data_IF_415608530388
#
_entry.id   IF_415608530388
#
_cell.length_a   1.000
_cell.length_b   1.000
_cell.length_c   1.000
_cell.angle_alpha   90.00
_cell.angle_beta   90.00
_cell.angle_gamma   90.00
#
_symmetry.space_group_name_H-M   'P 1'
#
loop_
_entity.id
_entity.type
_entity.pdbx_description
1 polymer ?
#
# COMPACT_ATOMS: atom_id res chain seq x y z
N UNK A 1 11.31 -50.84 59.34
CA UNK A 1 10.35 -51.30 59.24
C UNK A 1 9.40 -50.29 59.17
N UNK A 2 8.68 -49.56 58.51
CA UNK A 2 8.15 -49.48 57.05
C UNK A 2 7.96 -47.86 56.76
N UNK A 3 8.65 -48.01 55.44
CA UNK A 3 8.24 -47.11 54.27
C UNK A 3 6.59 -46.90 54.07
N UNK A 4 6.55 -45.78 53.83
CA UNK A 4 4.83 -45.69 52.80
C UNK A 4 4.90 -43.68 52.35
N UNK A 5 6.17 -43.54 51.80
CA UNK A 5 5.84 -42.40 50.67
C UNK A 5 4.37 -42.85 49.70
N UNK A 6 3.49 -41.90 49.72
CA UNK A 6 2.73 -41.82 48.89
C UNK A 6 2.42 -41.09 47.73
N UNK A 7 3.30 -40.66 47.05
CA UNK A 7 3.21 -39.83 45.66
C UNK A 7 2.46 -40.20 44.88
N UNK A 8 1.06 -39.60 44.53
CA UNK A 8 0.68 -39.90 43.62
C UNK A 8 0.74 -39.24 42.22
N UNK A 9 1.71 -40.02 41.19
CA UNK A 9 1.90 -39.07 40.01
C UNK A 9 0.70 -39.39 39.13
N UNK A 10 0.08 -38.63 39.32
CA UNK A 10 -1.08 -38.21 37.57
C UNK A 10 -0.46 -38.21 37.26
N UNK A 11 -0.02 -39.11 35.69
CA UNK A 11 0.35 -39.03 34.74
C UNK A 11 -0.28 -38.28 33.43
N UNK A 12 -0.83 -36.88 33.86
CA UNK A 12 -0.98 -36.15 32.89
C UNK A 12 -0.48 -36.16 31.32
N UNK A 13 -0.31 -37.13 31.00
CA UNK A 13 0.06 -36.90 29.21
C UNK A 13 -1.02 -37.08 28.40
N UNK A 14 -1.82 -36.25 28.06
CA UNK A 14 -2.37 -36.14 27.08
C UNK A 14 -1.69 -34.90 26.12
N UNK A 15 -0.72 -35.96 24.91
CA UNK A 15 -0.33 -35.30 24.14
C UNK A 15 -1.57 -35.26 23.42
N UNK A 16 -2.19 -34.23 23.67
CA UNK A 16 -3.53 -33.98 22.52
C UNK A 16 -2.56 -32.94 21.04
N UNK A 17 -2.18 -33.45 20.29
CA UNK A 17 -1.81 -33.03 19.54
C UNK A 17 -2.00 -31.71 18.53
N UNK A 18 -2.36 -30.63 19.09
CA UNK A 18 -3.29 -29.56 18.93
C UNK A 18 -3.08 -29.18 17.09
N UNK A 19 -4.01 -29.43 16.60
CA UNK A 19 -3.81 -28.53 15.07
C UNK A 19 -3.72 -27.19 14.95
N UNK A 20 -2.96 -26.98 14.00
CA UNK A 20 -2.86 -25.03 13.32
C UNK A 20 -4.59 -25.23 13.15
N UNK A 21 -4.57 -23.69 13.59
CA UNK A 21 -6.00 -23.49 13.74
C UNK A 21 -6.11 -22.45 12.52
N UNK A 22 -6.62 -22.52 11.35
CA UNK A 22 -7.12 -21.91 10.30
C UNK A 22 -8.16 -20.84 10.46
N UNK A 23 -8.11 -19.56 9.48
CA UNK A 23 -8.76 -18.59 9.39
C UNK A 23 -9.03 -17.51 8.40
N UNK A 24 -9.91 -16.43 8.44
CA UNK A 24 -9.72 -15.81 7.06
C UNK A 24 -10.09 -14.26 8.33
N UNK A 25 -9.41 -13.09 7.52
CA UNK A 25 -9.77 -11.59 7.60
C UNK A 25 -9.86 -10.81 6.94
N UNK A 26 -11.17 -10.19 6.61
CA UNK A 26 -11.41 -8.57 5.80
C UNK A 26 -10.28 -7.93 6.41
N UNK A 27 -8.91 -7.46 5.57
CA UNK A 27 -8.36 -6.43 5.44
C UNK A 27 -9.29 -5.32 5.26
N UNK A 28 -9.62 -4.35 6.21
CA UNK A 28 -10.09 -3.10 6.34
C UNK A 28 -8.81 -1.67 6.02
N UNK A 29 -7.64 -2.36 6.68
CA UNK A 29 -6.49 -1.13 6.75
C UNK A 29 -5.28 -1.71 6.80
N UNK A 30 -4.55 -1.39 5.69
CA UNK A 30 -3.56 -2.05 5.61
C UNK A 30 -2.56 -0.25 5.10
N UNK A 31 -1.62 0.35 6.00
CA UNK A 31 -1.02 0.67 5.90
C UNK A 31 0.77 0.71 5.47
N UNK A 32 1.78 1.60 4.59
CA UNK A 32 2.75 1.42 4.25
C UNK A 32 3.75 2.71 4.39
N UNK A 33 4.81 2.61 5.18
CA UNK A 33 5.19 4.09 5.23
C UNK A 33 6.89 3.59 5.76
N UNK A 34 7.62 4.57 4.92
CA UNK A 34 9.13 4.34 4.97
C UNK A 34 9.44 4.99 6.42
N UNK A 35 10.11 4.49 7.01
CA UNK A 35 10.87 4.61 7.90
C UNK A 35 12.68 4.90 8.19
N UNK A 36 12.95 3.95 7.42
CA UNK A 36 14.70 4.24 6.98
C UNK A 36 14.36 3.92 5.71
N UNK A 37 16.23 3.95 5.22
CA UNK A 37 16.62 3.36 4.00
C UNK A 37 16.10 2.05 3.87
N UNK A 38 16.35 1.18 4.78
CA UNK A 38 16.30 -0.31 4.98
C UNK A 38 15.27 -0.83 5.62
N UNK A 39 14.07 0.24 6.15
CA UNK A 39 12.68 -0.24 6.79
C UNK A 39 11.66 0.42 6.55
N UNK A 40 10.41 -0.25 6.47
CA UNK A 40 9.21 0.18 6.24
C UNK A 40 8.38 -0.44 6.93
N UNK A 41 7.34 0.68 8.52
CA UNK A 41 6.46 0.08 8.85
C UNK A 41 5.27 -0.14 8.00
N UNK A 42 4.66 -1.50 8.53
CA UNK A 42 3.19 -1.97 8.16
C UNK A 42 2.70 -2.03 8.70
N UNK A 43 1.30 -1.48 8.96
CA UNK A 43 -0.12 -1.54 9.76
C UNK A 43 -1.17 -2.60 9.02
N UNK A 44 -1.31 -3.37 9.64
CA UNK A 44 -2.23 -4.61 9.08
C UNK A 44 -4.01 -3.79 10.51
N UNK A 45 -5.08 -3.94 9.96
CA UNK A 45 -5.97 -3.93 10.59
C UNK A 45 -7.00 -4.43 9.63
N UNK A 46 -8.18 -5.43 10.38
CA UNK A 46 -9.54 -5.62 9.78
C UNK A 46 -10.24 -6.45 10.70
N UNK A 47 -11.50 -7.12 10.11
CA UNK A 47 -12.16 -7.70 10.73
C UNK A 47 -11.94 -9.53 10.66
N UNK A 48 -12.16 -10.31 11.37
CA UNK A 48 -12.30 -12.27 11.58
C UNK A 48 -13.27 -12.21 11.18
N UNK A 49 -13.25 -13.61 10.02
CA UNK A 49 -13.91 -13.75 9.77
C UNK A 49 -14.87 -14.50 10.93
N UNK A 50 -16.27 -15.38 10.72
CA UNK A 50 -17.09 -15.71 11.87
C UNK A 50 -16.42 -17.30 12.34
N UNK A 51 -16.37 -17.46 13.58
CA UNK A 51 -15.84 -18.48 13.73
C UNK A 51 -14.32 -19.04 13.70
N UNK A 52 -13.94 -18.23 13.60
CA UNK A 52 -12.25 -18.45 13.64
C UNK A 52 -12.45 -17.05 15.07
N UNK A 53 -11.40 -17.38 16.00
CA UNK A 53 -11.13 -16.63 17.03
C UNK A 53 -9.23 -16.53 17.27
N UNK A 54 -9.00 -15.15 17.14
CA UNK A 54 -7.22 -15.15 17.59
C UNK A 54 -7.41 -14.94 18.99
N UNK A 55 -7.10 -16.22 19.07
CA UNK A 55 -6.50 -16.06 20.80
C UNK A 55 -5.52 -15.27 21.54
N UNK A 56 -4.81 -15.58 22.71
CA UNK A 56 -3.57 -14.92 23.05
C UNK A 56 -2.65 -15.02 22.33
N UNK A 57 -2.04 -14.26 21.22
CA UNK A 57 -0.37 -14.74 20.16
C UNK A 57 0.15 -13.81 20.83
N UNK A 58 1.28 -14.12 20.97
CA UNK A 58 2.60 -13.50 21.60
C UNK A 58 3.94 -13.36 20.52
N UNK A 59 3.30 -13.48 19.05
CA UNK A 59 4.08 -13.20 18.11
C UNK A 59 3.11 -12.90 17.05
N UNK A 60 4.02 -12.19 15.86
CA UNK A 60 3.07 -12.36 14.51
C UNK A 60 3.73 -11.88 13.74
N UNK A 61 3.92 -12.96 12.15
CA UNK A 61 4.21 -13.14 11.25
C UNK A 61 2.94 -12.40 10.19
N UNK A 62 3.80 -11.16 9.46
CA UNK A 62 2.76 -10.66 8.32
C UNK A 62 3.52 -10.84 6.94
N UNK A 63 3.24 -11.84 6.09
CA UNK A 63 3.21 -12.32 4.82
C UNK A 63 2.34 -11.58 3.80
N UNK A 64 3.44 -10.51 3.19
CA UNK A 64 2.82 -10.17 1.50
C UNK A 64 3.06 -10.81 0.44
N UNK A 65 2.04 -11.47 -0.09
CA UNK A 65 2.23 -11.86 -1.24
C UNK A 65 1.66 -10.79 -2.56
N UNK A 66 2.24 -11.20 -3.79
CA UNK A 66 1.39 -11.11 -5.27
C UNK A 66 1.13 -12.07 -6.15
N UNK A 67 0.33 -12.61 -6.07
CA UNK A 67 -0.25 -13.97 -6.73
C UNK A 67 0.66 -15.05 -5.90
N UNK A 68 1.89 -15.88 -6.25
CA UNK A 68 2.12 -16.96 -5.75
C UNK A 68 3.56 -16.31 -4.84
N UNK A 69 4.37 -14.96 -5.21
CA UNK A 69 5.42 -14.56 -4.92
C UNK A 69 5.63 -13.96 -3.62
N UNK A 70 5.86 -14.29 -2.47
CA UNK A 70 6.41 -13.81 -1.19
C UNK A 70 7.15 -12.14 -1.75
N UNK A 71 6.29 -11.12 -1.51
CA UNK A 71 7.27 -9.69 -1.53
C UNK A 71 7.51 -9.01 -0.46
N UNK A 72 7.00 -9.50 0.74
CA UNK A 72 7.36 -8.75 1.87
C UNK A 72 7.42 -9.71 2.98
N UNK A 73 8.00 -9.43 4.18
CA UNK A 73 7.71 -10.38 5.41
C UNK A 73 7.91 -9.73 6.22
N UNK A 74 6.62 -9.22 7.66
CA UNK A 74 7.42 -8.70 8.70
C UNK A 74 7.24 -9.80 9.94
N UNK A 75 7.82 -9.84 11.05
CA UNK A 75 7.93 -10.15 12.09
C UNK A 75 7.75 -9.49 13.40
N UNK A 76 6.96 -9.70 14.14
CA UNK A 76 6.64 -8.62 15.58
C UNK A 76 6.21 -10.05 16.55
N UNK A 77 7.62 -9.70 17.72
CA UNK A 77 7.78 -10.14 18.71
C UNK A 77 7.06 -9.58 19.99
N UNK A 78 6.31 -10.15 20.92
CA UNK A 78 6.00 -9.83 21.73
C UNK A 78 5.12 -8.66 22.08
N UNK A 79 3.97 -8.95 20.73
CA UNK A 79 2.90 -8.20 20.98
C UNK A 79 1.53 -8.72 20.62
N UNK A 80 0.63 -9.11 21.99
CA UNK A 80 -0.62 -9.46 22.27
C UNK A 80 -1.31 -8.87 21.02
N UNK A 81 -2.29 -9.62 19.94
CA UNK A 81 -3.75 -9.31 19.28
C UNK A 81 -4.56 -9.74 20.12
N UNK A 82 -5.50 -9.12 20.49
CA UNK A 82 -6.60 -8.87 21.12
C UNK A 82 -8.08 -8.58 20.13
N UNK A 83 -8.49 -9.37 19.72
CA UNK A 83 -9.86 -8.73 18.10
C UNK A 83 -10.46 -7.93 19.78
N UNK A 84 -11.44 -7.05 19.44
CA UNK A 84 -12.33 -6.14 20.03
C UNK A 84 -13.64 -7.08 20.08
N UNK A 85 -14.75 -6.17 21.04
CA UNK A 85 -15.79 -6.67 21.06
C UNK A 85 -16.60 -7.04 19.83
N UNK A 86 -15.82 -6.63 18.46
CA UNK A 86 -16.86 -6.74 17.28
C UNK A 86 -15.73 -7.73 16.50
N UNK A 87 -14.79 -8.33 16.93
CA UNK A 87 -13.79 -9.04 15.98
C UNK A 87 -12.98 -8.64 15.18
N UNK A 88 -12.84 -7.45 15.42
CA UNK A 88 -11.37 -6.24 14.95
C UNK A 88 -10.56 -6.27 15.84
N UNK A 89 -9.38 -6.75 14.82
CA UNK A 89 -7.93 -6.28 14.84
C UNK A 89 -7.31 -5.23 13.94
N UNK A 90 -6.46 -4.58 14.85
CA UNK A 90 -5.72 -3.63 14.22
C UNK A 90 -4.56 -4.01 14.89
N UNK A 91 -2.95 -3.80 14.38
CA UNK A 91 -2.03 -3.24 15.13
C UNK A 91 -1.53 -2.08 14.95
N UNK A 92 -1.88 -1.24 16.40
CA UNK A 92 -1.50 -0.23 17.13
C UNK A 92 0.16 -0.44 17.07
N UNK A 93 1.11 0.38 16.85
CA UNK A 93 1.84 0.55 17.13
C UNK A 93 2.21 1.41 18.47
N UNK A 94 3.65 1.17 19.05
CA UNK A 94 4.16 2.17 19.86
C UNK A 94 5.09 2.98 19.75
N UNK A 95 5.11 4.09 19.21
CA UNK A 95 5.91 4.93 18.51
C UNK A 95 7.63 4.51 18.80
N UNK A 96 7.91 4.39 19.79
CA UNK A 96 9.07 3.45 20.34
C UNK A 96 9.48 1.79 20.38
N UNK A 97 8.58 1.73 19.77
CA UNK A 97 8.58 0.09 19.41
C UNK A 97 8.20 -0.71 17.99
N UNK A 98 9.07 0.16 16.95
CA UNK A 98 8.27 -0.23 15.52
C UNK A 98 8.95 -1.11 14.75
N UNK A 99 8.72 -2.61 15.16
CA UNK A 99 9.24 -3.43 13.94
C UNK A 99 9.79 -3.19 12.75
N UNK A 100 11.00 -3.40 12.24
CA UNK A 100 11.69 -3.26 10.99
C UNK A 100 10.99 -4.36 9.75
N UNK A 101 10.29 -4.47 9.18
CA UNK A 101 10.61 -5.09 7.83
C UNK A 101 11.88 -5.45 7.15
N UNK A 102 12.36 -6.22 6.81
CA UNK A 102 13.55 -6.63 5.95
C UNK A 102 13.49 -6.92 4.77
N UNK A 103 13.61 -5.83 3.73
CA UNK A 103 13.31 -6.02 2.44
C UNK A 103 14.32 -7.03 2.21
N UNK A 104 14.02 -8.22 1.65
CA UNK A 104 14.31 -9.14 0.66
C UNK A 104 14.04 -8.94 -0.98
N UNK A 105 12.81 -7.79 -1.05
CA UNK A 105 12.87 -7.96 -2.74
C UNK A 105 11.77 -7.41 -3.25
N UNK A 106 10.80 -6.07 -2.39
CA UNK A 106 9.94 -5.22 -3.24
C UNK A 106 10.43 -4.29 -4.03
N UNK A 107 10.09 -5.49 -5.45
CA UNK A 107 9.57 -4.54 -6.61
C UNK A 107 8.98 -5.26 -6.51
N UNK A 108 7.52 -4.27 -5.71
CA UNK A 108 6.25 -4.15 -5.73
C UNK A 108 5.76 -4.03 -7.21
N UNK A 109 5.39 -5.03 -7.30
CA UNK A 109 4.38 -5.19 -8.57
C UNK A 109 3.29 -5.25 -7.95
N UNK A 110 3.23 -3.45 -8.26
CA UNK A 110 1.88 -2.60 -7.67
C UNK A 110 1.96 -2.80 -9.27
N UNK A 111 0.45 -3.05 -9.86
CA UNK A 111 0.19 -2.75 -11.27
C UNK A 111 -0.11 -1.22 -11.16
N UNK A 112 0.38 -1.09 -12.36
CA UNK A 112 -0.01 0.30 -12.79
C UNK A 112 -1.56 1.10 -12.55
N UNK A 113 -1.51 1.99 -12.34
CA UNK A 113 -2.65 2.83 -12.51
C UNK A 113 -3.55 2.30 -14.01
N UNK A 114 -4.99 1.93 -13.63
CA UNK A 114 -5.22 1.70 -15.22
C UNK A 114 -5.49 2.84 -15.85
N UNK A 115 -4.97 3.01 -17.07
CA UNK A 115 -5.45 4.07 -18.38
C UNK A 115 -6.47 4.51 -18.54
N UNK A 116 -7.47 5.78 -18.42
CA UNK A 116 -8.68 5.44 -18.64
C UNK A 116 -9.85 5.89 -17.82
N UNK A 117 -11.05 6.35 -18.48
CA UNK A 117 -12.43 6.77 -17.08
C UNK A 117 -13.17 5.52 -17.43
N UNK A 118 -12.97 4.93 -18.24
CA UNK A 118 -14.28 3.65 -18.41
C UNK A 118 -13.98 2.34 -17.73
N UNK A 119 -13.42 2.26 -17.04
CA UNK A 119 -13.27 1.22 -16.40
C UNK A 119 -14.36 0.69 -15.31
N UNK A 120 -15.29 0.17 -14.82
CA UNK A 120 -15.58 0.25 -13.93
C UNK A 120 -14.97 -0.02 -12.38
N UNK A 121 -14.76 0.54 -12.05
CA UNK A 121 -14.24 0.21 -10.01
C UNK A 121 -14.65 -0.69 -9.55
N UNK A 122 -13.98 -1.83 -9.63
CA UNK A 122 -14.57 -3.57 -8.92
C UNK A 122 -14.72 -3.03 -7.60
N UNK A 123 -16.08 -2.62 -6.93
CA UNK A 123 -16.27 -2.32 -4.88
C UNK A 123 -16.11 -3.93 -4.62
N UNK A 124 -16.62 -5.19 -5.50
CA UNK A 124 -16.77 -5.65 -4.62
C UNK A 124 -16.27 -6.63 -4.18
N UNK A 125 -14.70 -6.68 -5.07
CA UNK A 125 -13.19 -7.09 -4.36
C UNK A 125 -13.07 -6.38 -3.04
N UNK A 126 -12.42 -7.57 -1.98
CA UNK A 126 -12.42 -7.58 -0.84
C UNK A 126 -10.90 -7.67 -0.67
N UNK A 127 -10.06 -7.08 -0.20
CA UNK A 127 -8.35 -7.86 0.11
C UNK A 127 -9.18 -8.38 1.75
N UNK A 128 -8.43 -9.80 1.50
CA UNK A 128 -9.12 -10.86 2.58
C UNK A 128 -7.15 -11.35 3.27
N UNK A 129 -6.94 -11.05 4.16
CA UNK A 129 -6.16 -12.48 5.02
C UNK A 129 -6.21 -13.56 5.07
N UNK A 130 -5.39 -14.56 4.73
CA UNK A 130 -5.50 -16.10 5.50
C UNK A 130 -4.80 -16.34 6.70
N UNK A 131 -5.41 -16.42 7.73
CA UNK A 131 -4.94 -16.60 8.56
C UNK A 131 -4.23 -17.78 9.49
N UNK A 132 -3.31 -18.29 10.15
CA UNK A 132 -3.06 -19.80 10.72
C UNK A 132 -2.13 -19.39 12.22
N UNK A 133 -2.96 -19.69 13.37
CA UNK A 133 -2.34 -19.60 14.76
C UNK A 133 -1.66 -21.25 14.74
N UNK A 134 -0.48 -20.75 15.13
CA UNK A 134 0.53 -22.32 15.59
C UNK A 134 -0.17 -22.99 16.47
N UNK A 135 0.16 -24.70 16.34
CA UNK A 135 -0.47 -25.86 17.65
C UNK A 135 -0.30 -25.18 19.04
N UNK A 136 0.51 -24.12 19.28
CA UNK A 136 0.63 -24.11 20.50
C UNK A 136 0.03 -22.74 21.02
N UNK A 137 -0.68 -21.71 19.72
CA UNK A 137 -1.40 -20.72 20.38
C UNK A 137 -0.46 -19.27 20.43
N UNK A 138 0.59 -19.53 20.26
CA UNK A 138 1.64 -18.36 20.24
C UNK A 138 1.68 -17.60 19.56
N UNK A 139 1.94 -17.92 18.11
CA UNK A 139 2.33 -17.63 16.63
C UNK A 139 1.32 -17.56 15.91
N UNK A 140 0.89 -16.24 15.37
CA UNK A 140 -0.25 -16.16 14.29
C UNK A 140 0.82 -15.61 12.83
N UNK A 141 0.37 -16.33 12.44
CA UNK A 141 1.01 -16.25 10.64
C UNK A 141 -0.48 -15.46 9.99
N UNK A 142 -0.18 -14.32 9.25
CA UNK A 142 -1.24 -13.02 8.11
C UNK A 142 -0.35 -13.56 7.03
N UNK A 143 -1.22 -14.18 6.29
CA UNK A 143 -0.97 -13.99 4.70
C UNK A 143 -1.72 -13.30 3.97
N UNK A 144 -1.45 -11.81 2.85
CA UNK A 144 -2.31 -10.97 2.13
C UNK A 144 -1.82 -11.38 1.06
N UNK A 145 -2.23 -11.71 -0.16
CA UNK A 145 -2.65 -11.53 -1.91
C UNK A 145 -2.89 -10.06 -2.22
N UNK A 146 -1.61 -8.97 -2.67
CA UNK A 146 -2.35 -7.86 -3.06
C UNK A 146 -2.42 -7.61 -4.45
N UNK A 147 -2.26 -9.11 -4.94
CA UNK A 147 -2.93 -9.09 -6.66
C UNK A 147 -4.41 -8.51 -6.88
N UNK A 148 -4.96 -9.54 -5.68
CA UNK A 148 -6.55 -8.79 -6.05
C UNK A 148 -6.83 -7.26 -5.54
N UNK A 149 -6.26 -6.76 -5.19
CA UNK A 149 -6.16 -5.20 -4.73
C UNK A 149 -7.52 -4.43 -5.67
N UNK A 150 -8.49 -4.04 -5.53
CA UNK A 150 -8.74 -2.95 -6.39
C UNK A 150 -7.80 -1.82 -6.74
N UNK A 151 -7.62 -1.95 -8.15
CA UNK A 151 -6.82 -0.47 -8.75
C UNK A 151 -7.31 0.61 -8.39
N UNK A 152 -6.42 1.30 -8.24
CA UNK A 152 -6.32 3.03 -8.29
C UNK A 152 -6.88 3.45 -9.77
N UNK A 153 -7.61 4.50 -9.48
CA UNK A 153 -7.87 5.06 -11.09
C UNK A 153 -7.94 6.84 -10.69
N UNK A 154 -6.81 7.54 -11.87
CA UNK A 154 -6.36 8.71 -11.63
C UNK A 154 -7.33 9.37 -12.89
N UNK A 155 -7.78 10.77 -12.38
CA UNK A 155 -8.32 11.90 -13.47
C UNK A 155 -8.12 13.24 -13.77
N UNK A 156 -7.28 13.18 -14.36
CA UNK A 156 -7.36 15.29 -14.85
C UNK A 156 -8.46 16.02 -14.25
N UNK A 157 -8.40 16.85 -13.31
CA UNK A 157 -9.34 17.32 -13.43
C UNK A 157 -9.18 18.94 -13.84
N UNK A 158 -8.13 19.58 -13.78
CA UNK A 158 -7.86 20.75 -14.32
C UNK A 158 -6.38 20.80 -14.89
N UNK A 159 -5.83 21.81 -15.55
CA UNK A 159 -4.83 22.12 -15.99
C UNK A 159 -4.89 23.61 -16.34
N UNK A 160 -4.03 24.62 -15.75
CA UNK A 160 -3.39 25.50 -15.87
C UNK A 160 -1.80 25.79 -16.47
N UNK A 161 -2.26 26.79 -17.71
CA UNK A 161 -0.58 26.79 -18.15
C UNK A 161 -0.37 28.32 -17.61
N UNK A 162 0.33 29.20 -17.45
CA UNK A 162 0.72 30.58 -17.46
C UNK A 162 2.26 30.86 -17.67
N UNK A 163 2.62 31.61 -18.37
CA UNK A 163 3.82 31.89 -18.13
C UNK A 163 5.06 30.92 -17.87
N UNK A 164 4.53 29.79 -18.99
CA UNK A 164 5.88 29.23 -18.81
C UNK A 164 5.57 28.06 -17.46
N UNK A 165 4.55 28.54 -17.15
CA UNK A 165 4.33 27.63 -15.45
C UNK A 165 3.14 26.58 -15.30
N UNK A 166 2.84 25.39 -14.67
CA UNK A 166 1.96 24.92 -15.01
C UNK A 166 1.18 23.98 -13.58
N UNK A 167 0.56 24.02 -13.79
CA UNK A 167 -0.40 23.55 -12.14
C UNK A 167 -1.18 22.42 -13.21
N UNK A 168 -1.40 21.23 -12.41
CA UNK A 168 -2.47 19.87 -13.15
C UNK A 168 -2.70 19.48 -11.74
N UNK A 169 -4.40 19.82 -11.31
CA UNK A 169 -4.87 18.93 -10.74
C UNK A 169 -5.64 17.55 -11.33
N UNK A 170 -5.12 16.52 -10.28
CA UNK A 170 -5.72 15.34 -10.44
C UNK A 170 -6.19 14.79 -9.13
N UNK A 171 -7.19 13.76 -9.51
CA UNK A 171 -8.50 13.05 -8.29
C UNK A 171 -7.91 11.54 -8.71
N UNK A 172 -7.20 11.14 -7.32
CA UNK A 172 -6.87 9.54 -7.32
C UNK A 172 -8.00 8.74 -6.40
N UNK A 173 -8.49 8.15 -7.08
CA UNK A 173 -9.61 7.13 -6.25
C UNK A 173 -9.03 5.86 -6.14
N UNK A 174 -9.03 5.40 -4.75
CA UNK A 174 -8.13 4.34 -4.45
C UNK A 174 -9.47 3.69 -3.41
N UNK A 175 -9.94 2.38 -3.96
CA UNK A 175 -10.90 1.61 -2.86
C UNK A 175 -10.27 0.34 -1.98
N UNK A 176 -8.80 0.66 -2.32
CA UNK A 176 -8.60 -0.87 -1.74
C UNK A 176 -8.15 0.17 -0.33
N UNK A 177 -7.82 -1.00 0.47
CA UNK A 177 -7.70 -0.72 1.92
C UNK A 177 -5.88 -0.11 2.54
N UNK A 178 -5.42 -0.52 0.97
CA UNK A 178 -3.78 -0.02 1.19
C UNK A 178 -3.63 1.68 1.02
N UNK A 179 -2.74 2.28 2.19
CA UNK A 179 -2.57 3.56 1.91
C UNK A 179 -0.77 3.65 2.44
N UNK A 180 -0.58 4.34 1.26
CA UNK A 180 0.90 4.38 1.42
C UNK A 180 1.58 6.25 1.75
N UNK A 181 2.37 6.31 2.70
CA UNK A 181 3.06 7.78 3.02
C UNK A 181 4.22 8.05 2.53
N UNK A 182 4.34 9.20 1.96
CA UNK A 182 5.22 9.66 1.15
C UNK A 182 6.04 10.79 1.98
N UNK A 183 6.79 10.56 2.50
CA UNK A 183 7.13 11.66 3.68
C UNK A 183 8.18 12.70 2.97
N UNK A 184 7.86 13.23 2.01
CA UNK A 184 8.68 14.29 1.54
C UNK A 184 8.06 14.78 -0.40
N UNK A 185 8.33 15.32 -0.98
CA UNK A 185 8.31 16.20 -2.88
C UNK A 185 8.58 14.76 -3.82
N UNK A 186 7.65 14.43 -4.04
CA UNK A 186 7.43 13.43 -5.66
C UNK A 186 8.07 14.92 -6.53
N UNK A 187 8.57 14.16 -7.69
CA UNK A 187 8.74 14.88 -8.78
C UNK A 187 8.11 14.58 -10.09
N UNK A 188 7.59 14.82 -10.95
CA UNK A 188 7.27 14.17 -12.25
C UNK A 188 7.40 14.95 -13.18
N UNK A 189 7.40 14.37 -14.51
CA UNK A 189 7.88 14.85 -15.80
C UNK A 189 6.60 14.99 -16.76
N UNK A 190 6.43 15.37 -17.61
CA UNK A 190 5.45 16.19 -18.61
C UNK A 190 5.83 15.39 -19.85
N UNK A 191 5.04 14.29 -20.38
CA UNK A 191 5.74 13.87 -21.76
C UNK A 191 5.06 13.60 -22.76
N UNK A 192 5.20 14.15 -24.15
CA UNK A 192 4.56 14.37 -25.43
C UNK A 192 5.83 13.39 -26.37
N UNK A 193 4.87 12.71 -26.90
CA UNK A 193 5.99 11.49 -27.90
C UNK A 193 7.82 11.17 -27.32
N UNK A 194 7.37 10.79 -25.98
CA UNK A 194 8.52 10.19 -25.08
C UNK A 194 9.81 11.44 -24.89
N UNK A 195 9.47 12.53 -25.38
CA UNK A 195 10.05 13.95 -24.91
C UNK A 195 9.42 14.54 -23.48
N UNK A 196 10.21 15.16 -22.74
CA UNK A 196 10.18 15.64 -21.51
C UNK A 196 9.68 16.80 -22.33
N UNK A 197 8.58 17.96 -21.99
CA UNK A 197 8.08 19.00 -22.31
C UNK A 197 8.02 19.62 -20.89
N UNK A 198 7.99 19.23 -19.93
CA UNK A 198 7.53 20.15 -18.29
C UNK A 198 8.11 18.71 -17.35
N UNK A 199 8.48 20.01 -16.25
CA UNK A 199 8.80 19.11 -14.95
C UNK A 199 8.23 19.53 -13.83
N UNK A 200 7.10 18.84 -13.19
CA UNK A 200 6.19 19.28 -11.81
C UNK A 200 6.18 18.62 -11.00
N UNK A 201 6.66 18.80 -9.51
CA UNK A 201 6.10 18.50 -8.33
C UNK A 201 4.45 19.04 -7.43
N UNK A 202 5.01 18.01 -6.30
CA UNK A 202 3.53 17.79 -5.51
C UNK A 202 4.22 16.40 -4.73
N UNK A 203 2.75 16.93 -3.32
CA UNK A 203 3.03 16.02 -2.09
C UNK A 203 2.23 14.68 -3.04
N UNK A 204 2.20 13.54 -2.59
CA UNK A 204 1.49 12.38 -3.28
C UNK A 204 1.05 11.12 -2.43
N UNK A 205 0.56 11.39 -1.29
CA UNK A 205 0.09 10.21 -0.51
C UNK A 205 -1.03 9.48 -1.51
N UNK A 206 -0.65 8.23 -1.10
CA UNK A 206 -1.74 7.18 -1.84
C UNK A 206 -2.96 6.87 -0.23
N UNK A 207 -4.24 7.51 -0.46
CA UNK A 207 -4.90 7.43 1.24
C UNK A 207 -6.41 6.48 0.35
N UNK A 208 -7.27 5.97 1.22
CA UNK A 208 -8.43 5.58 0.47
C UNK A 208 -9.62 6.69 0.33
N UNK A 209 -10.34 6.23 -0.44
CA UNK A 209 -11.42 7.11 -1.34
C UNK A 209 -10.95 7.94 -2.14
N UNK A 210 -11.47 9.28 -2.31
CA UNK A 210 -11.24 10.21 -3.56
C UNK A 210 -10.21 11.34 -2.74
N UNK A 211 -9.28 11.53 -3.49
CA UNK A 211 -7.59 12.42 -2.73
C UNK A 211 -7.41 13.32 -3.79
N UNK A 212 -7.68 14.60 -3.91
CA UNK A 212 -7.58 15.61 -5.09
C UNK A 212 -6.00 15.61 -4.67
N UNK A 213 -5.40 15.68 -5.46
CA UNK A 213 -3.37 16.32 -5.65
C UNK A 213 -3.29 17.79 -6.44
N UNK A 214 -2.61 18.44 -6.24
CA UNK A 214 -2.12 19.59 -7.19
C UNK A 214 -0.60 19.47 -7.19
N UNK A 215 -0.24 19.24 -8.47
CA UNK A 215 1.47 19.14 -9.23
C UNK A 215 1.52 20.61 -9.74
N UNK A 216 2.80 21.40 -9.12
CA UNK A 216 2.91 22.79 -9.98
C UNK A 216 4.22 22.27 -10.62
N UNK A 217 4.65 23.56 -11.46
CA UNK A 217 6.18 23.43 -12.07
C UNK A 217 6.19 24.27 -13.22
N UNK A 218 7.20 23.76 -14.04
CA UNK A 218 7.36 24.74 -15.59
C UNK A 218 6.84 23.57 -16.78
N UNK A 219 6.26 24.17 -17.68
CA UNK A 219 6.55 23.42 -19.27
C UNK A 219 7.26 24.03 -20.00
N UNK A 220 7.24 24.14 -21.14
CA UNK A 220 8.56 24.51 -22.42
C UNK A 220 7.02 25.51 -22.76
N UNK A 221 7.74 26.77 -23.56
CA UNK A 221 6.66 27.73 -24.44
C UNK A 221 6.02 26.86 -25.29
N UNK A 222 4.76 26.80 -25.84
CA UNK A 222 4.29 26.19 -26.79
C UNK A 222 3.28 25.15 -26.43
N UNK A 223 3.48 24.70 -25.41
CA UNK A 223 3.32 23.12 -24.83
C UNK A 223 1.32 22.81 -24.71
N UNK A 224 1.45 22.09 -25.91
CA UNK A 224 -0.06 22.28 -26.43
C UNK A 224 -0.56 20.21 -26.86
N UNK A 225 -1.84 19.88 -26.93
CA UNK A 225 -2.17 18.74 -26.74
C UNK A 225 -2.28 17.76 -25.89
N UNK A 226 -2.09 16.30 -26.08
CA UNK A 226 -1.83 15.12 -25.03
C UNK A 226 -0.97 15.35 -24.47
N UNK A 227 -0.07 15.14 -23.32
CA UNK A 227 0.79 15.01 -22.80
C UNK A 227 0.34 13.66 -21.57
N UNK A 228 1.77 12.79 -21.50
CA UNK A 228 1.58 12.31 -19.84
C UNK A 228 2.47 12.75 -18.53
N UNK A 229 1.97 12.86 -17.88
CA UNK A 229 2.24 13.13 -16.09
C UNK A 229 2.85 12.12 -15.99
N UNK A 230 3.98 11.65 -15.53
CA UNK A 230 4.56 10.39 -15.12
C UNK A 230 5.58 10.69 -13.96
N UNK A 231 5.59 9.81 -13.02
CA UNK A 231 6.13 9.88 -11.60
C UNK A 231 7.97 9.91 -12.08
N UNK A 232 8.58 10.34 -11.58
CA UNK A 232 10.03 10.40 -11.81
C UNK A 232 11.21 10.09 -10.84
N UNK A 233 10.88 10.68 -9.73
CA UNK A 233 12.09 11.15 -8.73
C UNK A 233 11.44 10.97 -7.37
N UNK A 234 11.60 10.67 -6.29
CA UNK A 234 11.22 11.05 -4.45
C UNK A 234 12.23 12.32 -3.91
N UNK A 235 11.70 12.98 -3.56
CA UNK A 235 12.93 13.94 -2.55
C UNK A 235 12.23 13.63 -0.85
N UNK A 236 12.81 12.14 -0.17
CA UNK A 236 12.79 12.39 0.86
C UNK A 236 14.24 12.62 1.44
N UNK A 237 14.39 12.99 3.07
CA UNK A 237 15.71 13.06 3.86
C UNK A 237 16.31 11.47 4.12
N UNK A 238 15.80 10.63 3.52
CA UNK A 238 16.35 9.35 3.07
C UNK A 238 16.51 9.01 1.72
N UNK A 239 17.61 8.44 1.25
CA UNK A 239 17.86 8.33 -0.50
C UNK A 239 17.08 7.04 -0.70
N UNK A 240 16.43 6.49 -1.86
CA UNK A 240 15.77 5.93 -2.20
C UNK A 240 15.42 4.20 -1.65
N UNK A 241 14.33 4.21 -1.58
CA UNK A 241 13.88 2.65 -0.74
C UNK A 241 13.15 2.03 -1.29
N UNK A 242 11.85 2.35 -2.03
CA UNK A 242 10.05 1.45 -3.01
C UNK A 242 9.82 2.62 -3.14
N UNK A 243 9.35 4.02 -2.48
CA UNK A 243 8.56 4.77 -2.32
C UNK A 243 8.70 5.68 -3.74
N UNK A 244 10.08 5.39 -4.54
CA UNK A 244 10.75 5.89 -5.24
C UNK A 244 10.09 5.22 -7.04
N UNK A 245 10.40 3.88 -6.80
CA UNK A 245 9.73 3.05 -7.32
C UNK A 245 7.90 3.20 -7.61
N UNK A 246 7.41 3.11 -6.78
CA UNK A 246 6.05 3.22 -6.46
C UNK A 246 5.48 4.82 -7.31
N UNK A 247 6.43 5.69 -6.83
CA UNK A 247 5.86 6.91 -7.59
C UNK A 247 5.98 6.75 -9.04
N UNK A 248 7.15 5.69 -9.73
CA UNK A 248 7.75 6.21 -11.21
C UNK A 248 6.74 4.71 -11.54
N UNK A 249 5.51 4.00 -11.27
CA UNK A 249 4.41 3.06 -11.66
C UNK A 249 3.31 4.41 -12.10
N UNK A 250 3.40 5.85 -11.26
CA UNK A 250 2.69 6.68 -11.98
C UNK A 250 2.30 7.47 -13.00
N UNK A 251 1.37 7.35 -13.93
CA UNK A 251 1.20 8.09 -15.40
C UNK A 251 -0.46 8.32 -15.29
N UNK A 252 -0.68 9.74 -15.67
CA UNK A 252 -2.07 9.63 -16.03
C UNK A 252 -1.57 10.74 -17.41
N UNK A 253 -2.78 10.59 -18.15
CA UNK A 253 -3.00 11.04 -19.35
C UNK A 253 -3.52 12.93 -18.61
N UNK A 254 -2.77 13.87 -19.76
CA UNK A 254 -3.11 15.18 -19.31
C UNK A 254 -3.52 15.98 -20.76
N UNK A 255 -4.23 16.25 -20.98
CA UNK A 255 -4.69 17.38 -21.76
C UNK A 255 -4.26 19.15 -21.41
N UNK A 256 -3.52 19.47 -22.16
CA UNK A 256 -2.60 20.51 -22.25
C UNK A 256 -3.42 21.85 -23.02
N UNK A 257 -4.58 21.36 -23.49
CA UNK A 257 -5.51 22.62 -24.29
C UNK A 257 -5.04 22.53 -25.86
N UNK A 258 -5.39 23.08 -26.53
CA UNK A 258 -4.89 23.40 -28.44
C UNK A 258 -4.17 24.55 -28.44
N UNK A 259 -2.68 24.43 -29.12
CA UNK A 259 -2.45 25.27 -29.47
C UNK A 259 -3.16 26.57 -29.84
N UNK A 260 -3.03 27.48 -29.87
CA UNK A 260 -3.68 29.09 -30.13
C UNK A 260 -2.82 28.96 -31.40
N UNK A 261 -1.79 28.45 -31.58
CA UNK A 261 -0.58 29.04 -33.31
C UNK A 261 -1.43 28.55 -34.83
N UNK A 262 -2.27 27.76 -34.34
CA UNK A 262 -3.09 27.04 -35.76
C UNK A 262 -3.57 27.63 -36.54
N UNK A 263 -4.44 28.33 -36.12
CA UNK A 263 -6.07 28.75 -36.35
C UNK A 263 -5.85 29.78 -37.85
N UNK A 264 -4.97 30.72 -38.14
CA UNK A 264 -4.33 31.86 -39.15
C UNK A 264 -4.02 31.51 -40.80
N UNK A 265 -3.75 30.19 -41.29
CA UNK A 265 -3.31 29.89 -42.57
C UNK A 265 -4.37 29.28 -43.75
N UNK A 266 -5.96 28.74 -42.89
CA UNK A 266 -6.55 28.60 -44.31
C UNK A 266 -7.77 29.81 -44.73
N UNK A 267 -7.44 30.74 -44.19
CA UNK A 267 -7.85 32.15 -45.04
C UNK A 267 -7.40 33.15 -46.11
N UNK A 268 -6.45 32.54 -47.03
CA UNK A 268 -5.68 32.87 -47.85
C UNK A 268 -6.33 32.57 -49.54
#
# INVERSE_FOLDING_TARGET
MSERDSSSEASDQETTTMAETNGKMVVEKLLMASRSLKSVLIEVGGMCCSGFEIGWVTSVAVHLYHGHTLIGEMTISNKAMVPDSQNRVAFVWNPDEEPECEYGGIQVSLRRPQKGSNHTLDDRKRVTADLSVSPTGHDLKMSIDLANMPRMRAVVQSVMIFEGEIQVSVDITNLSPLRVIFDGICYFKLLKDQRVIGHLMGGFDIDRGITEYEFKGTVNDGASGMAVLKGDRFSASHHSTWQEYLIQLFEVEVNLGEDPGLEEEEAG
#
